data_IF_688900168602
#
_entry.id   IF_688900168602
#
_cell.length_a   1.000
_cell.length_b   1.000
_cell.length_c   1.000
_cell.angle_alpha   90.00
_cell.angle_beta   90.00
_cell.angle_gamma   90.00
#
_symmetry.space_group_name_H-M   'P 1'
#
loop_
_entity.id
_entity.type
_entity.pdbx_description
1 polymer ?
#
# COMPACT_ATOMS: atom_id res chain seq x y z
N UNK A 1 8.04 -13.89 -1.99
CA UNK A 1 6.87 -12.69 -2.48
C UNK A 1 6.10 -12.97 -2.01
N UNK A 2 5.43 -12.87 -0.97
CA UNK A 2 3.57 -13.17 -0.84
C UNK A 2 2.56 -12.68 -1.68
N UNK A 3 1.42 -13.09 -1.89
CA UNK A 3 0.05 -13.08 -2.55
C UNK A 3 0.07 -11.54 -2.64
N UNK A 4 0.21 -10.94 -1.49
CA UNK A 4 -0.66 -9.88 -0.74
C UNK A 4 0.06 -8.42 -0.95
N UNK A 5 2.01 -8.72 -1.32
CA UNK A 5 3.09 -7.88 -1.63
C UNK A 5 2.79 -8.16 -2.76
N UNK A 6 2.53 -9.20 -3.75
CA UNK A 6 2.46 -9.25 -5.43
C UNK A 6 1.16 -8.20 -6.08
N UNK A 7 0.06 -8.67 -5.26
CA UNK A 7 -1.17 -7.86 -5.37
C UNK A 7 -1.14 -6.22 -5.13
N UNK A 8 -0.54 -5.81 -4.15
CA UNK A 8 -0.48 -4.41 -3.93
C UNK A 8 0.89 -3.73 -4.60
N UNK A 9 1.70 -4.02 -5.10
CA UNK A 9 2.98 -4.06 -5.53
C UNK A 9 2.53 -3.78 -7.46
N UNK A 10 1.65 -4.72 -8.06
CA UNK A 10 0.66 -4.98 -8.94
C UNK A 10 0.42 -3.41 -9.29
N UNK A 11 -0.43 -3.05 -7.97
CA UNK A 11 -1.81 -1.95 -7.97
C UNK A 11 -0.85 -1.16 -8.67
N UNK A 12 0.22 -0.51 -6.97
CA UNK A 12 0.90 0.36 -7.16
C UNK A 12 1.68 0.61 -8.69
N UNK A 13 2.23 -0.49 -9.58
CA UNK A 13 3.06 -0.24 -10.73
C UNK A 13 1.84 -0.01 -11.80
N UNK A 14 0.65 -0.20 -11.89
CA UNK A 14 -0.70 -0.05 -12.30
C UNK A 14 -1.12 1.65 -12.51
N UNK A 15 -0.95 1.60 -11.55
CA UNK A 15 -1.45 3.54 -11.03
C UNK A 15 -0.80 3.99 -10.76
N UNK A 16 0.26 4.53 -10.76
CA UNK A 16 1.27 4.98 -9.96
C UNK A 16 2.47 5.45 -10.65
N UNK A 17 3.05 3.91 -11.19
CA UNK A 17 4.46 3.83 -11.81
C UNK A 17 4.17 4.25 -13.32
N UNK A 18 4.99 4.56 -14.08
CA UNK A 18 5.85 4.66 -15.44
C UNK A 18 6.13 3.48 -16.15
N UNK A 19 5.92 3.53 -17.26
CA UNK A 19 6.70 1.77 -18.15
C UNK A 19 7.70 1.62 -17.95
N UNK A 20 8.88 2.08 -17.63
CA UNK A 20 10.62 2.01 -17.18
C UNK A 20 10.61 1.91 -15.82
N UNK A 21 9.98 1.79 -14.75
CA UNK A 21 10.35 2.11 -13.40
C UNK A 21 10.38 0.98 -12.87
N UNK A 22 11.07 0.55 -12.45
CA UNK A 22 11.00 -1.10 -11.17
C UNK A 22 11.31 -0.96 -9.82
N UNK A 23 9.52 -0.81 -9.02
CA UNK A 23 9.96 -1.11 -7.78
C UNK A 23 9.75 -2.16 -6.75
N UNK A 24 10.88 -2.75 -5.67
CA UNK A 24 10.61 -3.24 -4.71
C UNK A 24 9.44 -3.31 -3.71
N UNK A 25 9.27 -4.33 -2.92
CA UNK A 25 8.66 -4.36 -1.52
C UNK A 25 8.62 -3.32 -0.75
N UNK A 26 10.45 -3.05 -0.83
CA UNK A 26 10.88 -2.01 -0.02
C UNK A 26 11.09 -1.01 0.08
N UNK A 27 10.89 -0.40 -1.44
CA UNK A 27 11.00 0.42 -1.94
C UNK A 27 10.05 1.73 -1.55
N UNK A 28 10.73 2.81 -0.57
CA UNK A 28 9.69 3.78 -0.38
C UNK A 28 8.46 4.73 -1.85
N UNK A 29 7.58 4.39 -1.29
CA UNK A 29 6.38 5.06 -2.00
C UNK A 29 6.23 6.07 -2.01
N UNK A 30 5.90 6.81 -0.71
CA UNK A 30 5.55 8.20 -0.32
C UNK A 30 6.56 8.92 -0.44
N UNK A 31 7.61 8.70 0.55
CA UNK A 31 8.92 9.10 0.47
C UNK A 31 9.95 9.85 -0.97
N UNK A 32 9.51 8.47 -1.93
CA UNK A 32 10.17 8.69 -3.29
C UNK A 32 9.12 9.68 -4.00
N UNK A 33 8.29 10.13 -3.24
CA UNK A 33 7.03 11.07 -4.62
C UNK A 33 6.32 10.10 -5.80
N UNK A 34 6.58 8.53 -5.47
CA UNK A 34 5.70 7.43 -6.31
C UNK A 34 4.07 7.83 -6.05
N UNK A 35 3.73 7.83 -4.55
CA UNK A 35 2.19 8.25 -4.18
C UNK A 35 2.52 9.08 -3.40
N UNK A 36 1.04 10.39 -4.07
CA UNK A 36 1.18 11.45 -3.02
C UNK A 36 -0.56 11.17 -2.05
N UNK A 37 -0.27 12.24 -1.37
CA UNK A 37 -1.46 12.33 -0.11
C UNK A 37 -3.32 11.96 -0.83
N UNK A 38 -3.09 12.17 -1.92
CA UNK A 38 -4.35 11.92 -2.33
C UNK A 38 -4.17 10.31 -3.14
N UNK A 39 -3.46 9.98 -3.48
CA UNK A 39 -3.51 8.57 -3.74
C UNK A 39 -3.23 7.48 -3.29
N UNK A 40 -2.53 8.37 -1.93
CA UNK A 40 -2.87 7.25 -0.52
C UNK A 40 -4.40 6.47 -0.24
N UNK A 41 -5.42 7.74 -0.25
CA UNK A 41 -6.88 7.59 -0.82
C UNK A 41 -7.30 6.44 -0.91
N UNK A 42 -7.22 7.05 -2.44
CA UNK A 42 -7.53 5.51 -3.55
C UNK A 42 -6.86 3.91 -2.54
N UNK A 43 -5.48 4.14 -2.84
CA UNK A 43 -4.90 2.89 -2.17
C UNK A 43 -5.36 2.62 -0.64
N UNK A 44 -5.91 3.30 0.16
CA UNK A 44 -6.42 3.03 1.59
C UNK A 44 -7.60 2.13 1.01
N UNK A 45 -8.25 2.93 0.75
CA UNK A 45 -9.89 1.90 -0.09
C UNK A 45 -10.11 1.07 -0.98
N UNK A 46 -9.26 0.81 -1.99
CA UNK A 46 -8.22 -0.28 -2.62
C UNK A 46 -8.30 -1.92 -1.30
N UNK A 47 -7.20 -1.47 -0.56
CA UNK A 47 -7.33 -2.39 -0.05
C UNK A 47 -8.19 -2.78 1.23
N UNK A 48 -8.85 -1.54 1.18
CA UNK A 48 -10.41 -2.11 2.36
C UNK A 48 -11.34 -2.98 1.94
N UNK A 49 -11.31 -2.85 0.58
CA UNK A 49 -12.48 -3.94 -0.72
C UNK A 49 -11.83 -4.78 -0.66
N UNK A 50 -10.40 -4.99 -1.04
CA UNK A 50 -9.65 -6.49 -1.71
C UNK A 50 -9.83 -7.27 -0.49
N UNK A 51 -9.45 -7.01 0.21
CA UNK A 51 -9.44 -7.59 1.86
C UNK A 51 -10.86 -7.54 2.99
N UNK A 52 -11.98 -6.89 2.55
CA UNK A 52 -12.64 -6.80 3.36
C UNK A 52 -12.70 -5.98 5.20
N UNK A 53 -11.80 -5.10 4.97
CA UNK A 53 -11.16 -4.81 6.00
C UNK A 53 -11.38 -3.20 6.29
N UNK A 54 -11.31 -2.80 7.43
CA UNK A 54 -11.59 -0.99 7.80
C UNK A 54 -9.93 -0.66 8.30
N UNK A 55 -9.80 0.28 7.24
CA UNK A 55 -8.92 0.59 7.74
C UNK A 55 -8.76 2.63 8.84
N UNK A 56 -8.41 2.18 9.76
CA UNK A 56 -8.54 3.49 11.07
C UNK A 56 -7.84 4.87 10.41
N UNK A 57 -8.78 6.07 10.20
CA UNK A 57 -7.88 6.91 9.73
C UNK A 57 -6.44 7.71 10.72
N UNK A 58 -6.34 6.81 11.43
CA UNK A 58 -5.42 7.06 12.88
C UNK A 58 -4.10 6.34 12.34
N UNK A 59 -4.45 4.89 11.65
CA UNK A 59 -3.03 3.94 11.18
C UNK A 59 -3.12 4.22 9.90
N UNK A 60 -3.79 4.93 9.01
CA UNK A 60 -3.66 5.20 7.21
C UNK A 60 -2.73 6.17 7.28
N UNK A 61 -1.07 6.69 8.05
CA UNK A 61 -0.20 7.19 7.77
C UNK A 61 0.47 7.08 6.55
N UNK A 62 1.14 8.17 6.59
CA UNK A 62 2.58 7.95 5.35
C UNK A 62 3.29 7.32 5.67
N UNK A 63 3.70 6.82 7.06
CA UNK A 63 5.01 6.51 7.62
C UNK A 63 4.77 4.67 6.99
N UNK A 64 2.75 4.31 7.70
CA UNK A 64 2.63 2.98 7.36
C UNK A 64 2.29 2.39 5.47
N UNK A 65 2.08 3.65 5.10
CA UNK A 65 1.87 3.25 3.39
C UNK A 65 3.35 3.57 2.70
N UNK A 66 4.34 3.88 3.43
CA UNK A 66 5.13 4.37 2.90
C UNK A 66 5.99 2.99 2.01
N UNK A 67 5.72 1.97 2.13
CA UNK A 67 6.25 0.51 1.68
C UNK A 67 5.49 -0.26 1.24
N UNK A 68 5.09 -1.46 0.46
CA UNK A 68 4.10 -2.36 0.05
C UNK A 68 4.36 -2.77 1.61
N UNK A 69 5.41 -3.92 1.73
CA UNK A 69 5.60 -4.40 2.82
C UNK A 69 4.84 -3.85 4.50
N UNK A 70 5.33 -2.51 4.44
CA UNK A 70 4.48 -1.49 5.71
C UNK A 70 3.10 -2.16 5.32
N UNK A 71 2.34 -1.52 4.31
CA UNK A 71 1.06 -1.86 3.87
C UNK A 71 0.84 -3.37 4.49
N UNK A 72 1.59 -4.37 3.76
CA UNK A 72 1.15 -5.44 4.13
C UNK A 72 1.31 -6.21 5.42
N UNK A 73 1.98 -5.30 6.30
CA UNK A 73 1.86 -5.30 8.08
C UNK A 73 0.74 -4.87 8.50
N UNK A 74 0.25 -3.97 7.76
CA UNK A 74 -0.91 -3.20 8.46
C UNK A 74 -2.31 -3.36 7.99
N UNK A 75 -2.19 -4.43 7.08
CA UNK A 75 -3.25 -5.07 6.54
C UNK A 75 -3.32 -6.75 7.35
N UNK A 76 -2.34 -7.12 7.66
CA UNK A 76 -2.08 -7.85 8.32
C UNK A 76 -2.59 -8.22 9.69
N UNK A 77 -2.02 -6.77 10.54
CA UNK A 77 -2.57 -6.66 12.05
C UNK A 77 -3.76 -6.34 11.87
N UNK A 78 -4.63 -6.07 11.03
CA UNK A 78 -6.17 -5.13 11.25
C UNK A 78 -6.65 -6.65 10.89
N UNK A 79 -6.28 -7.36 10.14
CA UNK A 79 -6.81 -8.95 9.60
C UNK A 79 -7.13 -9.89 11.45
N UNK A 80 -5.92 -9.93 11.73
CA UNK A 80 -5.71 -10.78 12.91
C UNK A 80 -6.17 -9.79 14.19
N UNK A 81 -6.61 -8.63 13.84
CA UNK A 81 -7.61 -7.77 15.37
C UNK A 81 -6.83 -7.16 16.03
N UNK A 82 -5.24 -6.83 15.78
CA UNK A 82 -4.62 -6.64 16.42
C UNK A 82 -4.53 -4.52 16.42
#
# INVERSE_FOLDING_TARGET
MDEMQKTILDYVKREYLEEDQEITPDTPLISSGIVDSFSMVSLKRFLEKKYNISIPDDRATPQAFDTVNKICDLVRAIQEGR
#
